data_IF_320747032236
#
_entry.id   IF_320747032236
#
_cell.length_a   1.000
_cell.length_b   1.000
_cell.length_c   1.000
_cell.angle_alpha   90.00
_cell.angle_beta   90.00
_cell.angle_gamma   90.00
#
_symmetry.space_group_name_H-M   'P 1'
#
loop_
_entity.id
_entity.type
_entity.pdbx_description
1 polymer ?
#
# COMPACT_ATOMS: atom_id res chain seq x y z
N UNK A 1 -9.63 -3.25 14.37
CA UNK A 1 -8.63 -3.59 15.91
C UNK A 1 -7.14 -3.74 15.18
N UNK A 2 -6.91 -4.81 13.65
CA UNK A 2 -5.21 -4.14 13.42
C UNK A 2 -4.79 -2.82 13.34
N UNK A 3 -5.59 -2.18 12.60
CA UNK A 3 -4.75 -0.65 12.43
C UNK A 3 -4.98 -0.39 13.48
N UNK A 4 -5.56 -0.45 14.53
CA UNK A 4 -5.35 0.39 16.40
C UNK A 4 -4.19 0.09 16.89
N UNK A 5 -3.64 -1.65 16.30
CA UNK A 5 -2.70 -2.06 17.17
C UNK A 5 -1.45 -1.78 16.65
N UNK A 6 -1.49 -2.15 15.09
CA UNK A 6 0.02 -1.73 14.78
C UNK A 6 -0.22 -1.39 13.40
N UNK A 7 -0.51 0.47 13.27
CA UNK A 7 -0.59 0.83 11.66
C UNK A 7 0.16 0.35 10.52
N UNK A 8 1.31 0.84 11.11
CA UNK A 8 2.73 0.35 10.20
C UNK A 8 2.59 -1.17 9.50
N UNK A 9 2.34 -2.30 10.15
CA UNK A 9 2.30 -3.67 9.95
C UNK A 9 0.75 -3.85 9.11
N UNK A 10 -0.30 -2.83 9.16
CA UNK A 10 -1.34 -2.75 8.71
C UNK A 10 -1.86 -2.22 7.12
N UNK A 11 -0.80 -1.67 6.87
CA UNK A 11 -0.41 -1.27 5.63
C UNK A 11 0.25 -2.67 4.35
N UNK A 12 0.47 -3.40 5.02
CA UNK A 12 1.06 -4.84 4.32
C UNK A 12 0.15 -4.98 4.01
N UNK A 13 -1.14 -6.08 4.46
CA UNK A 13 -2.21 -6.75 4.01
C UNK A 13 -2.80 -5.43 3.15
N UNK A 14 -3.25 -4.67 3.28
CA UNK A 14 -4.08 -3.46 3.21
C UNK A 14 -3.63 -3.39 1.06
N UNK A 15 -1.88 -3.24 0.53
CA UNK A 15 -1.38 -3.44 -0.37
C UNK A 15 -2.14 -4.81 -1.00
N UNK A 16 -1.83 -5.91 -0.64
CA UNK A 16 -1.70 -7.08 -1.13
C UNK A 16 -3.37 -7.50 -1.09
N UNK A 17 -4.08 -7.32 -0.72
CA UNK A 17 -5.74 -6.97 -0.59
C UNK A 17 -5.99 -6.09 -2.06
N UNK A 18 -5.88 -5.17 -2.15
CA UNK A 18 -5.99 -4.39 -3.57
C UNK A 18 -5.54 -5.42 -5.00
N UNK A 19 -3.57 -5.77 -4.31
CA UNK A 19 -3.81 -6.64 -5.71
C UNK A 19 -4.41 -7.94 -6.34
N UNK A 20 -4.85 -8.34 -5.02
CA UNK A 20 -5.67 -9.64 -5.42
C UNK A 20 -6.74 -9.03 -6.19
N UNK A 21 -7.50 -7.42 -5.72
CA UNK A 21 -8.59 -7.11 -6.16
C UNK A 21 -7.93 -7.01 -8.15
N UNK A 22 -7.17 -6.18 -7.84
CA UNK A 22 -6.62 -6.25 -9.47
C UNK A 22 -6.70 -7.19 -10.29
N UNK A 23 -6.19 -8.09 -9.88
CA UNK A 23 -5.81 -9.34 -10.63
C UNK A 23 -7.31 -10.28 -10.46
N UNK A 24 -7.73 -9.99 -9.88
CA UNK A 24 -9.28 -10.91 -9.85
C UNK A 24 -9.91 -10.12 -11.14
N UNK A 25 -9.94 -9.29 -11.27
CA UNK A 25 -10.66 -8.45 -12.23
C UNK A 25 -9.78 -8.35 -13.19
N UNK A 26 -8.83 -8.34 -13.70
CA UNK A 26 -7.87 -8.25 -14.88
C UNK A 26 -6.70 -9.68 -14.95
N UNK A 27 -6.64 -10.22 -14.06
CA UNK A 27 -5.63 -10.81 -14.60
C UNK A 27 -6.10 -12.28 -14.83
N UNK A 28 -5.35 -12.68 -16.31
CA UNK A 28 -6.02 -14.42 -16.87
C UNK A 28 -5.63 -15.66 -16.11
N UNK A 29 -6.54 -16.38 -16.39
CA UNK A 29 -6.74 -17.23 -15.45
C UNK A 29 -5.37 -17.88 -14.66
N UNK A 30 -4.12 -18.37 -15.76
CA UNK A 30 -3.43 -18.61 -15.55
C UNK A 30 -2.49 -17.47 -13.93
N UNK A 31 -2.43 -16.12 -14.23
CA UNK A 31 -2.32 -15.49 -13.10
C UNK A 31 -2.46 -15.81 -11.83
N UNK A 32 -3.83 -15.47 -12.53
CA UNK A 32 -5.60 -15.71 -10.98
C UNK A 32 -4.84 -17.13 -10.11
N UNK A 33 -4.90 -18.59 -10.63
CA UNK A 33 -3.90 -19.59 -10.45
C UNK A 33 -2.60 -19.18 -8.99
N UNK A 34 -2.24 -18.37 -9.94
CA UNK A 34 -0.51 -18.78 -9.75
C UNK A 34 -0.54 -17.74 -8.19
N UNK A 35 -0.63 -16.57 -8.49
CA UNK A 35 -0.60 -15.60 -7.56
C UNK A 35 -1.59 -15.13 -6.32
N UNK A 36 -2.80 -15.56 -6.98
CA UNK A 36 -4.09 -15.10 -6.01
C UNK A 36 -3.97 -15.84 -4.46
N UNK A 37 -3.83 -17.25 -4.81
CA UNK A 37 -3.18 -17.69 -3.25
C UNK A 37 -2.64 -17.85 -2.55
N UNK A 38 -1.91 -17.86 -3.19
CA UNK A 38 -0.60 -16.93 -2.59
C UNK A 38 -0.35 -15.95 -1.72
N UNK A 39 -1.16 -15.06 -2.23
CA UNK A 39 -1.55 -13.43 -1.65
C UNK A 39 -2.53 -13.52 -0.70
N UNK A 40 -3.55 -14.43 -0.72
CA UNK A 40 -4.61 -14.62 0.27
C UNK A 40 -4.13 -14.75 1.41
N UNK A 41 -3.09 -16.01 1.28
CA UNK A 41 -2.52 -17.15 2.76
C UNK A 41 -1.56 -16.27 3.25
N UNK A 42 -1.18 -14.82 2.27
CA UNK A 42 0.04 -14.24 3.18
C UNK A 42 1.22 -14.62 2.69
N UNK A 43 1.84 -16.07 2.08
CA UNK A 43 2.82 -16.56 1.65
C UNK A 43 3.54 -15.54 1.22
N UNK A 44 2.64 -14.39 0.14
CA UNK A 44 3.42 -13.19 -0.49
C UNK A 44 2.33 -12.49 -0.18
N UNK A 45 3.24 -11.09 -0.62
CA UNK A 45 2.52 -9.69 -0.28
C UNK A 45 2.48 -9.19 -1.55
N UNK A 46 1.77 -8.00 -1.63
CA UNK A 46 1.69 -7.35 -3.00
C UNK A 46 1.46 -5.87 -2.43
N UNK A 47 2.19 -5.13 -3.48
CA UNK A 47 2.54 -3.64 -4.21
C UNK A 47 1.90 -3.30 -4.99
N UNK A 48 2.00 -1.81 -4.81
CA UNK A 48 1.09 -0.71 -5.70
C UNK A 48 2.62 0.32 -6.43
N UNK A 49 3.47 0.16 -7.67
CA UNK A 49 4.05 0.44 -8.23
C UNK A 49 3.73 1.63 -9.11
N UNK A 50 3.57 3.04 -9.08
CA UNK A 50 2.97 3.85 -9.80
C UNK A 50 4.37 4.89 -9.91
N UNK A 51 4.32 5.72 -8.60
CA UNK A 51 4.39 7.06 -8.65
C UNK A 51 6.51 7.06 -8.75
N UNK A 52 6.86 7.93 -10.09
CA UNK A 52 7.97 8.14 -10.39
C UNK A 52 8.38 9.17 -9.95
N UNK A 53 9.99 9.89 -10.02
CA UNK A 53 10.30 10.92 -9.08
C UNK A 53 9.57 12.14 -9.95
N UNK A 54 9.22 12.22 -11.81
CA UNK A 54 8.59 12.90 -12.25
C UNK A 54 7.23 12.96 -12.40
N UNK A 55 7.09 11.87 -12.00
CA UNK A 55 5.37 11.33 -12.03
C UNK A 55 4.83 10.98 -11.06
N UNK A 56 3.90 11.94 -9.82
CA UNK A 56 3.24 11.82 -8.62
C UNK A 56 2.06 12.10 -9.04
N UNK A 57 1.52 13.39 -8.81
CA UNK A 57 0.16 13.36 -9.14
C UNK A 57 -0.24 13.62 -10.61
N UNK A 58 0.66 14.27 -11.71
CA UNK A 58 0.64 13.84 -13.10
C UNK A 58 0.98 12.42 -13.73
N UNK A 59 0.15 11.39 -14.00
CA UNK A 59 0.97 9.77 -14.28
C UNK A 59 1.12 10.00 -15.55
N UNK A 60 0.70 10.80 -16.19
CA UNK A 60 0.98 11.17 -17.68
C UNK A 60 2.87 11.40 -17.94
N UNK A 61 3.29 11.69 -17.09
CA UNK A 61 4.90 11.69 -17.06
C UNK A 61 5.61 10.22 -16.97
N UNK A 62 4.90 9.21 -16.84
CA UNK A 62 5.62 7.60 -16.73
C UNK A 62 6.43 7.61 -17.67
N UNK A 63 7.70 7.26 -17.57
CA UNK A 63 8.35 7.02 -18.31
C UNK A 63 9.44 5.48 -17.81
N UNK A 64 8.67 4.66 -16.89
CA UNK A 64 9.31 3.31 -17.01
C UNK A 64 8.68 2.80 -18.10
N UNK A 65 9.35 1.47 -18.98
CA UNK A 65 9.73 1.31 -19.86
C UNK A 65 8.99 -0.42 -19.95
N UNK A 66 8.22 -0.87 -20.83
CA UNK A 66 7.72 -2.15 -20.84
C UNK A 66 8.42 -2.68 -22.22
N UNK A 67 9.39 -3.35 -22.13
CA UNK A 67 9.88 -4.43 -23.83
C UNK A 67 9.19 -5.40 -23.80
N UNK A 68 8.68 -5.42 -24.88
CA UNK A 68 8.55 -6.81 -25.11
C UNK A 68 8.90 -7.94 -25.99
N UNK A 69 8.92 -9.45 -25.23
CA UNK A 69 10.09 -10.53 -25.52
C UNK A 69 9.21 -11.67 -26.70
N UNK A 70 10.00 -11.96 -26.97
CA UNK A 70 9.52 -13.23 -27.89
C UNK A 70 8.89 -14.58 -27.64
N UNK A 71 9.04 -14.72 -25.90
CA UNK A 71 8.30 -15.52 -25.17
C UNK A 71 6.25 -14.81 -24.69
N UNK A 72 6.43 -13.79 -24.76
CA UNK A 72 5.35 -13.18 -24.34
C UNK A 72 5.27 -12.62 -23.13
N UNK A 73 6.66 -12.80 -22.51
CA UNK A 73 7.21 -11.92 -21.13
C UNK A 73 7.22 -10.29 -21.66
N UNK A 74 7.78 -9.44 -20.54
CA UNK A 74 8.09 -7.78 -20.56
C UNK A 74 9.51 -8.05 -20.17
N UNK A 75 10.16 -6.84 -20.70
CA UNK A 75 11.62 -6.56 -19.80
C UNK A 75 10.81 -5.11 -18.87
N UNK A 76 11.36 -5.19 -18.03
CA UNK A 76 10.46 -3.69 -17.18
C UNK A 76 12.03 -3.09 -16.62
N UNK A 77 11.74 -1.36 -16.98
CA UNK A 77 12.92 -0.53 -16.82
C UNK A 77 12.44 0.85 -16.24
N UNK A 78 12.83 1.13 -14.75
CA UNK A 78 12.85 2.67 -14.22
C UNK A 78 12.78 2.57 -13.18
N UNK A 79 12.69 3.60 -12.41
CA UNK A 79 12.35 3.71 -11.22
C UNK A 79 11.32 4.16 -10.49
N UNK A 80 10.68 3.36 -9.11
CA UNK A 80 9.23 3.66 -8.68
C UNK A 80 9.79 4.03 -7.64
N UNK A 81 8.94 4.98 -7.05
CA UNK A 81 9.26 5.84 -5.94
C UNK A 81 7.92 5.48 -4.43
N UNK A 82 8.37 5.80 -3.45
CA UNK A 82 7.16 5.39 -2.31
C UNK A 82 6.26 4.62 -2.05
N UNK A 83 7.42 3.09 -2.95
CA UNK A 83 6.93 2.11 -2.75
C UNK A 83 6.37 1.56 -1.50
N UNK A 84 5.37 1.47 -0.35
CA UNK A 84 5.03 1.13 0.78
C UNK A 84 5.22 -0.92 0.34
N UNK A 85 5.79 -0.92 1.16
CA UNK A 85 6.32 -2.39 1.54
C UNK A 85 6.96 -3.20 0.41
N UNK A 86 7.31 -1.83 -0.61
CA UNK A 86 8.41 -2.25 -1.68
C UNK A 86 9.58 -3.47 -1.88
N UNK A 87 9.77 -2.97 -0.59
CA UNK A 87 11.21 -4.43 0.08
C UNK A 87 10.89 -5.02 1.56
N UNK A 88 10.86 -6.09 1.64
CA UNK A 88 10.82 -6.56 3.34
C UNK A 88 11.47 -8.54 3.17
N UNK A 89 11.75 -9.00 4.24
CA UNK A 89 11.93 -10.21 4.43
C UNK A 89 10.78 -11.07 5.09
N UNK A 90 9.61 -10.42 5.26
CA UNK A 90 8.20 -11.24 5.72
C UNK A 90 7.74 -11.85 5.42
N UNK A 91 7.70 -12.10 3.79
CA UNK A 91 7.00 -12.95 2.90
C UNK A 91 8.20 -13.57 1.92
N UNK A 92 7.39 -14.91 1.66
CA UNK A 92 8.75 -15.57 0.87
C UNK A 92 8.60 -14.93 -0.60
N UNK A 93 7.74 -13.85 -1.47
CA UNK A 93 7.90 -13.22 -2.42
C UNK A 93 7.23 -12.22 -2.42
N UNK A 94 7.40 -11.05 -2.59
CA UNK A 94 6.42 -9.52 -3.05
C UNK A 94 6.16 -9.72 -4.62
N UNK A 95 5.14 -8.92 -4.81
CA UNK A 95 4.37 -9.45 -6.53
C UNK A 95 4.01 -7.57 -6.46
N UNK A 96 4.97 -7.50 -7.35
CA UNK A 96 4.99 -5.82 -7.43
C UNK A 96 3.49 -5.78 -9.38
N UNK A 97 2.53 -4.96 -8.58
CA UNK A 97 2.15 -4.34 -10.19
C UNK A 97 2.32 -3.07 -10.09
N UNK A 98 3.47 -2.60 -11.49
CA UNK A 98 4.19 -1.88 -12.13
C UNK A 98 3.04 -0.92 -13.06
N UNK A 99 3.23 0.23 -13.18
CA UNK A 99 2.65 0.98 -14.34
C UNK A 99 3.99 1.13 -15.37
N UNK A 100 3.77 0.88 -16.85
CA UNK A 100 4.90 1.49 -17.29
C UNK A 100 4.40 1.32 -18.81
N UNK A 101 5.49 1.41 -20.08
CA UNK A 101 4.56 2.13 -20.90
C UNK A 101 5.34 0.83 -22.12
N UNK A 102 4.51 0.22 -23.27
CA UNK A 102 5.18 -0.59 -24.26
C UNK A 102 5.60 0.90 -25.60
N UNK A 103 6.46 0.15 -26.01
CA UNK A 103 7.24 1.07 -27.14
C UNK A 103 6.56 1.94 -28.21
N UNK A 104 5.04 1.44 -28.69
CA UNK A 104 4.03 2.06 -29.36
C UNK A 104 2.85 2.74 -28.98
N UNK A 105 2.97 2.15 -27.34
CA UNK A 105 2.11 3.67 -26.34
C UNK A 105 1.61 4.94 -26.58
N UNK A 106 0.49 5.09 -27.17
CA UNK A 106 0.27 6.74 -27.16
C UNK A 106 0.50 7.71 -25.72
N UNK A 107 0.91 8.72 -25.74
CA UNK A 107 1.43 9.52 -25.15
C UNK A 107 -0.14 9.52 -24.09
N UNK A 108 0.80 10.40 -22.78
CA UNK A 108 -0.50 10.66 -21.57
C UNK A 108 -0.67 9.50 -20.91
N UNK A 109 -1.68 9.28 -20.13
CA UNK A 109 -2.33 8.74 -19.41
C UNK A 109 -2.83 7.34 -19.79
N UNK A 110 -3.45 7.18 -21.29
CA UNK A 110 -4.05 6.65 -22.07
C UNK A 110 -2.82 5.43 -22.71
N UNK A 111 -1.92 5.36 -22.34
CA UNK A 111 -0.92 5.16 -23.12
C UNK A 111 0.18 3.75 -21.81
N UNK A 112 -0.65 4.01 -20.68
CA UNK A 112 0.14 3.03 -19.67
C UNK A 112 -0.52 1.72 -19.18
N UNK A 113 0.40 1.10 -19.03
CA UNK A 113 -0.27 -0.98 -18.97
C UNK A 113 -0.01 -1.40 -17.44
N UNK A 114 -0.29 -1.90 -17.46
CA UNK A 114 0.09 -2.92 -15.98
C UNK A 114 0.46 -3.93 -16.19
N UNK A 115 1.33 -4.42 -14.98
CA UNK A 115 2.66 -5.38 -15.51
C UNK A 115 2.25 -6.21 -13.90
N UNK A 116 2.45 -7.37 -13.80
CA UNK A 116 2.93 -8.38 -12.71
C UNK A 116 4.26 -8.71 -12.30
N UNK A 117 5.20 -8.45 -11.81
CA UNK A 117 6.58 -8.14 -11.75
C UNK A 117 7.02 -8.67 -9.89
N UNK A 118 6.99 -10.11 -10.41
CA UNK A 118 7.09 -10.82 -8.33
C UNK A 118 8.91 -10.38 -8.65
N UNK A 119 9.32 -10.38 -7.42
CA UNK A 119 10.38 -10.19 -6.76
C UNK A 119 11.42 -11.56 -7.15
N UNK A 120 11.27 -12.61 -7.15
CA UNK A 120 11.61 -13.71 -7.22
C UNK A 120 10.67 -14.86 -8.90
N UNK A 121 11.12 -14.61 -9.55
CA UNK A 121 10.32 -15.52 -10.53
C UNK A 121 9.89 -16.73 -10.20
N UNK A 122 8.60 -17.22 -10.53
CA UNK A 122 8.08 -18.23 -10.12
C UNK A 122 7.59 -19.86 -10.67
N UNK A 123 7.65 -20.45 -10.91
CA UNK A 123 7.70 -21.82 -11.63
C UNK A 123 6.02 -22.01 -12.03
N UNK A 124 5.76 -23.05 -12.48
CA UNK A 124 4.10 -23.42 -12.55
C UNK A 124 3.80 -23.95 -11.49
N UNK A 125 4.26 -24.74 -10.90
CA UNK A 125 3.87 -24.98 -9.15
C UNK A 125 3.71 -23.73 -8.04
N UNK A 126 4.45 -22.64 -8.64
CA UNK A 126 4.38 -21.65 -7.52
C UNK A 126 5.09 -21.55 -6.56
N UNK A 127 6.57 -22.11 -7.20
CA UNK A 127 8.11 -22.13 -6.44
C UNK A 127 8.71 -20.87 -6.36
N UNK A 128 8.90 -20.01 -5.44
CA UNK A 128 10.19 -18.69 -5.89
C UNK A 128 11.08 -19.45 -6.62
N UNK A 129 12.16 -19.10 -7.31
CA UNK A 129 13.02 -19.18 -7.71
C UNK A 129 14.11 -18.09 -7.92
N UNK A 130 14.62 -17.98 -8.98
CA UNK A 130 15.88 -16.93 -9.17
C UNK A 130 15.01 -15.89 -8.86
N UNK A 131 16.25 -14.63 -8.71
CA UNK A 131 15.67 -13.37 -7.80
C UNK A 131 15.62 -12.49 -9.28
N UNK A 132 14.80 -11.78 -9.51
CA UNK A 132 14.42 -11.01 -10.63
C UNK A 132 14.99 -9.67 -10.71
N UNK A 133 15.36 -8.57 -11.55
CA UNK A 133 15.85 -7.68 -11.64
C UNK A 133 14.78 -6.52 -11.00
N UNK A 134 14.61 -6.35 -9.72
CA UNK A 134 13.82 -5.33 -8.75
C UNK A 134 14.68 -5.84 -7.63
N UNK A 135 15.22 -4.48 -7.62
CA UNK A 135 15.75 -4.07 -6.12
C UNK A 135 15.19 -2.76 -6.20
N UNK A 136 15.89 -2.63 -4.07
CA UNK A 136 15.53 -1.63 -3.32
C UNK A 136 16.43 -0.64 -3.54
N UNK A 137 16.66 0.38 -3.86
CA UNK A 137 17.90 1.34 -3.99
C UNK A 137 17.61 1.74 -2.16
N UNK A 138 16.53 2.32 -1.66
CA UNK A 138 16.69 3.15 -0.33
C UNK A 138 15.32 2.84 0.03
N UNK A 139 14.75 3.18 1.29
CA UNK A 139 13.93 3.13 2.38
C UNK A 139 13.88 4.62 2.64
N UNK A 140 12.23 5.74 2.90
CA UNK A 140 12.42 6.60 2.87
C UNK A 140 12.13 6.77 4.53
N UNK A 141 13.02 7.94 4.82
CA UNK A 141 12.58 8.35 6.35
C UNK A 141 11.63 9.59 6.72
N UNK A 142 10.49 8.73 7.16
CA UNK A 142 9.22 9.18 7.74
C UNK A 142 9.03 9.58 8.91
N UNK A 143 7.82 10.88 9.04
CA UNK A 143 7.45 10.97 10.32
C UNK A 143 7.40 10.21 11.13
N UNK A 144 5.95 9.22 10.29
CA UNK A 144 5.24 8.07 11.25
C UNK A 144 5.44 6.59 10.54
N UNK A 145 4.92 6.20 11.03
CA UNK A 145 4.62 4.52 10.45
C UNK A 145 6.02 4.12 10.10
N UNK A 146 6.89 4.08 10.79
CA UNK A 146 8.28 3.95 10.35
C UNK A 146 9.03 2.71 9.94
N UNK A 147 8.09 1.91 10.83
CA UNK A 147 8.05 0.22 10.45
C UNK A 147 7.68 -0.02 9.40
N UNK A 148 6.75 0.58 8.39
CA UNK A 148 6.59 0.20 7.01
C UNK A 148 7.41 0.55 6.10
N UNK A 149 8.55 0.19 5.45
CA UNK A 149 9.37 0.56 4.56
C UNK A 149 8.57 0.95 3.35
N UNK A 150 8.80 2.34 2.88
CA UNK A 150 8.52 2.45 1.63
C UNK A 150 9.88 2.80 0.99
N UNK A 151 10.02 1.97 -0.24
CA UNK A 151 11.20 2.06 -0.94
C UNK A 151 11.01 2.59 -2.11
N UNK A 152 12.21 3.25 -2.48
CA UNK A 152 12.76 3.19 -4.06
C UNK A 152 13.26 2.08 -4.53
N UNK A 153 12.12 1.62 -5.74
CA UNK A 153 12.53 0.56 -6.65
C UNK A 153 13.38 0.87 -7.71
N UNK A 154 14.19 0.05 -8.34
CA UNK A 154 15.16 0.09 -9.80
C UNK A 154 14.34 -1.06 -10.06
N UNK A 155 14.24 -1.05 -11.28
CA UNK A 155 14.22 -1.91 -12.37
C UNK A 155 14.55 -2.17 -13.50
N UNK A 156 15.48 -3.19 -13.94
CA UNK A 156 16.33 -3.12 -14.99
C UNK A 156 17.83 -2.70 -14.72
N UNK A 157 18.24 -2.61 -14.12
CA UNK A 157 19.71 -2.14 -13.57
C UNK A 157 20.97 -3.55 -13.21
N UNK A 158 20.21 -4.88 -14.02
CA UNK A 158 21.21 -5.83 -13.98
C UNK A 158 22.11 -6.64 -13.21
N UNK A 159 21.01 -6.39 -11.43
CA UNK A 159 21.17 -6.51 -10.43
C UNK A 159 20.51 -7.70 -9.82
N UNK A 160 19.73 -8.38 -10.81
CA UNK A 160 18.74 -9.79 -10.30
C UNK A 160 19.72 -11.03 -10.98
N UNK A 161 19.05 -11.95 -11.52
CA UNK A 161 19.69 -13.51 -11.70
C UNK A 161 19.12 -13.50 -13.30
N UNK A 162 18.75 -12.50 -13.96
CA UNK A 162 17.86 -12.73 -15.06
C UNK A 162 18.27 -11.85 -16.04
N UNK A 163 19.38 -11.34 -16.07
CA UNK A 163 19.93 -10.25 -16.92
C UNK A 163 18.99 -8.92 -17.07
N UNK A 164 19.43 -7.67 -17.69
CA UNK A 164 19.08 -6.42 -17.74
C UNK A 164 17.81 -6.49 -17.80
N UNK A 165 16.86 -5.54 -17.31
CA UNK A 165 15.39 -5.87 -17.00
C UNK A 165 14.85 -6.59 -16.12
N UNK A 166 13.25 -6.29 -15.58
CA UNK A 166 12.75 -6.52 -14.84
C UNK A 166 11.45 -7.85 -15.48
N UNK A 167 11.81 -9.22 -15.17
CA UNK A 167 10.69 -9.78 -16.16
C UNK A 167 9.14 -9.84 -15.34
N UNK A 168 8.37 -9.09 -16.04
CA UNK A 168 6.83 -9.19 -16.26
C UNK A 168 6.32 -9.45 -17.16
N UNK A 169 4.86 -9.71 -16.51
CA UNK A 169 3.36 -9.87 -17.44
C UNK A 169 2.62 -9.10 -17.48
N UNK A 170 1.80 -8.81 -18.60
CA UNK A 170 0.79 -7.68 -19.02
C UNK A 170 -0.29 -8.74 -18.03
N UNK A 171 -1.07 -7.77 -17.22
CA UNK A 171 -2.70 -7.78 -16.94
C UNK A 171 -3.27 -6.99 -17.41
N UNK A 172 -4.05 -7.84 -17.98
CA UNK A 172 -5.40 -7.36 -18.87
C UNK A 172 -4.47 -6.85 -20.18
N UNK A 173 -5.35 -5.76 -20.48
CA UNK A 173 -4.75 -5.02 -22.40
C UNK A 173 -4.07 -4.31 -21.47
N UNK A 174 -3.37 -4.17 -23.04
CA UNK A 174 -2.50 -3.09 -23.40
C UNK A 174 -2.98 -1.44 -23.29
N UNK A 175 -2.70 -0.54 -22.49
CA UNK A 175 -2.90 0.74 -22.47
C UNK A 175 -4.54 0.50 -21.64
N UNK A 176 -4.45 -0.01 -20.56
CA UNK A 176 -5.61 -0.11 -19.86
C UNK A 176 -4.70 -0.25 -18.26
N UNK A 177 -3.43 -0.29 -18.20
CA UNK A 177 -3.35 -0.44 -16.98
C UNK A 177 -3.87 0.64 -15.86
N UNK A 178 -4.38 1.99 -15.99
CA UNK A 178 -4.90 2.77 -14.65
C UNK A 178 -5.99 2.22 -14.70
N UNK A 179 -6.96 2.03 -15.34
CA UNK A 179 -8.20 1.65 -15.20
C UNK A 179 -7.72 0.20 -13.91
N UNK A 180 -7.03 -0.69 -14.18
CA UNK A 180 -6.85 -1.87 -13.70
C UNK A 180 -6.06 -0.80 -12.40
N UNK A 181 -4.98 -0.87 -12.13
CA UNK A 181 -4.87 0.09 -10.98
C UNK A 181 -5.94 0.76 -10.11
N UNK A 182 -6.98 1.31 -10.98
CA UNK A 182 -7.74 2.21 -10.11
C UNK A 182 -8.23 1.08 -8.94
N UNK A 183 -9.15 -0.02 -9.82
CA UNK A 183 -9.72 -0.91 -8.61
C UNK A 183 -8.69 -1.18 -7.55
N UNK A 184 -7.31 -1.71 -7.22
CA UNK A 184 -6.77 -1.67 -6.08
C UNK A 184 -6.49 -0.72 -5.52
N UNK A 185 -6.31 0.99 -5.99
CA UNK A 185 -6.52 2.17 -5.49
C UNK A 185 -7.69 2.86 -4.98
N UNK A 186 -8.93 1.95 -5.09
CA UNK A 186 -9.96 2.40 -4.98
C UNK A 186 -10.22 1.45 -3.46
N UNK A 187 -10.14 0.23 -3.21
CA UNK A 187 -9.89 -0.99 -2.82
C UNK A 187 -9.01 -0.15 -1.26
N UNK A 188 -7.83 0.55 -1.72
CA UNK A 188 -7.08 0.58 -0.40
C UNK A 188 -7.18 2.28 -0.07
N UNK A 189 -8.05 3.45 -0.66
CA UNK A 189 -8.54 4.29 -0.12
C UNK A 189 -9.34 4.25 0.66
N UNK A 190 -10.70 3.40 0.93
CA UNK A 190 -11.50 2.56 1.27
C UNK A 190 -10.81 2.24 2.67
N UNK A 191 -9.66 1.59 2.81
CA UNK A 191 -9.23 0.93 3.66
C UNK A 191 -8.13 2.13 4.34
N UNK A 192 -7.73 2.87 3.90
CA UNK A 192 -7.53 4.03 4.53
C UNK A 192 -8.12 5.03 5.42
N UNK A 193 -9.65 5.17 4.78
CA UNK A 193 -10.04 5.72 5.71
C UNK A 193 -10.94 5.02 7.12
N UNK A 194 -10.44 3.52 6.75
CA UNK A 194 -11.27 2.57 7.86
C UNK A 194 -9.53 2.97 9.02
N UNK A 195 -8.33 3.11 8.90
CA UNK A 195 -7.38 3.62 9.37
C UNK A 195 -7.57 4.58 10.16
N UNK A 196 -8.29 5.76 9.52
CA UNK A 196 -8.30 7.10 10.34
C UNK A 196 -9.39 6.96 11.21
N UNK A 197 -10.10 6.11 10.83
CA UNK A 197 -11.47 5.94 12.46
C UNK A 197 -10.28 4.75 13.38
N UNK A 198 -9.77 3.96 13.22
CA UNK A 198 -9.28 2.99 13.53
C UNK A 198 -7.91 4.08 15.12
N UNK A 199 -7.48 5.10 14.11
CA UNK A 199 -6.62 5.82 15.13
C UNK A 199 -6.80 7.04 15.83
N UNK A 200 -8.62 7.37 15.35
CA UNK A 200 -9.05 8.73 16.30
C UNK A 200 -9.60 7.33 17.26
N UNK A 201 -10.53 6.18 17.36
CA UNK A 201 -10.73 5.80 18.61
C UNK A 201 -9.46 5.29 19.17
N UNK A 202 -8.79 5.45 19.15
CA UNK A 202 -7.38 4.57 20.15
C UNK A 202 -7.07 5.99 20.55
N UNK A 203 -7.26 6.94 20.22
CA UNK A 203 -7.17 8.35 20.55
C UNK A 203 -8.04 8.52 21.56
N UNK A 204 -9.12 8.28 20.79
CA UNK A 204 -10.61 8.53 22.50
C UNK A 204 -10.44 7.90 23.49
N UNK A 205 -9.87 6.66 23.25
CA UNK A 205 -10.04 5.75 24.36
C UNK A 205 -8.73 6.10 25.24
N UNK A 206 -7.85 6.65 25.18
CA UNK A 206 -6.63 6.57 25.27
C UNK A 206 -6.70 8.14 26.32
N UNK A 207 -7.73 9.41 25.71
CA UNK A 207 -7.44 10.82 26.58
C UNK A 207 -8.81 10.43 27.03
N UNK A 208 -9.62 9.30 27.23
CA UNK A 208 -10.95 9.24 28.33
C UNK A 208 -9.90 8.42 29.56
N UNK A 209 -9.32 7.45 29.50
CA UNK A 209 -8.75 7.33 30.34
C UNK A 209 -7.89 8.17 31.04
N UNK A 210 -7.05 8.81 30.35
CA UNK A 210 -6.14 9.63 31.21
C UNK A 210 -7.24 11.14 31.89
N UNK A 211 -8.07 11.19 31.43
CA UNK A 211 -9.04 12.21 31.61
C UNK A 211 -10.03 11.53 33.30
N UNK A 212 -9.74 10.49 33.33
CA UNK A 212 -10.48 10.04 34.41
C UNK A 212 -9.11 9.83 35.83
N UNK A 213 -8.01 9.40 35.34
CA UNK A 213 -7.01 9.48 36.10
C UNK A 213 -6.57 11.07 36.61
N UNK A 214 -6.45 11.90 35.25
CA UNK A 214 -5.85 12.92 36.10
C UNK A 214 -6.49 14.14 36.76
N UNK A 215 -5.62 14.18 37.94
CA UNK A 215 -6.38 15.24 38.73
C UNK A 215 -6.28 16.75 38.69
N UNK A 216 -7.43 17.72 38.46
CA UNK A 216 -6.29 18.98 38.34
C UNK A 216 -7.55 19.75 38.57
N UNK A 217 -7.54 21.02 39.26
CA UNK A 217 -8.13 21.95 39.88
C UNK A 217 -9.66 21.69 40.65
N UNK A 218 -10.66 22.32 40.74
CA UNK A 218 -11.94 22.00 41.52
C UNK A 218 -12.88 22.67 40.48
N UNK A 219 -14.03 21.50 40.63
CA UNK A 219 -15.18 21.85 38.82
C UNK A 219 -15.90 23.13 39.70
N UNK A 220 -16.59 22.91 38.70
CA UNK A 220 -17.35 23.96 38.79
C UNK A 220 -18.68 24.04 39.89
N UNK A 221 -18.61 22.73 39.71
CA UNK A 221 -19.80 22.42 41.14
C UNK A 221 -19.07 22.71 42.62
N UNK A 222 -17.98 23.28 42.54
CA UNK A 222 -17.78 23.78 44.60
C UNK A 222 -16.73 22.50 45.16
N UNK A 223 -16.32 22.12 44.17
CA UNK A 223 -15.87 20.15 45.15
C UNK A 223 -14.57 21.27 45.94
N UNK A 224 -14.26 20.29 46.83
CA UNK A 224 -13.24 20.48 47.91
C UNK A 224 -12.02 20.21 47.97
N UNK A 225 -11.45 20.07 46.53
CA UNK A 225 -10.34 19.19 46.36
C UNK A 225 -10.21 19.40 45.13
N UNK A 226 -8.88 19.34 44.04
CA UNK A 226 -8.86 18.65 42.78
C UNK A 226 -9.60 17.41 42.67
N UNK A 227 -10.52 17.32 41.41
CA UNK A 227 -11.39 16.46 40.66
C UNK A 227 -10.35 15.71 38.93
N UNK A 228 -10.99 14.75 38.87
CA UNK A 228 -10.94 13.88 37.69
C UNK A 228 -11.10 15.12 36.62
N UNK A 229 -9.85 15.25 35.48
CA UNK A 229 -10.49 16.30 34.44
C UNK A 229 -11.64 16.45 33.87
N UNK A 230 -11.86 14.84 33.77
CA UNK A 230 -13.09 14.58 32.77
C UNK A 230 -14.56 14.97 33.32
N UNK A 231 -14.60 16.11 34.99
CA UNK A 231 -15.56 16.36 35.12
C UNK A 231 -15.87 18.04 34.82
N UNK A 232 -14.40 18.73 34.73
CA UNK A 232 -14.31 19.72 33.33
C UNK A 232 -15.21 20.25 32.39
N UNK A 233 -16.09 21.25 32.42
CA UNK A 233 -17.40 21.23 31.04
C UNK A 233 -16.27 21.17 29.84
N UNK A 234 -15.11 21.52 29.63
CA UNK A 234 -14.44 21.53 28.29
C UNK A 234 -13.83 20.27 28.16
N UNK A 235 -13.10 19.82 28.85
CA UNK A 235 -13.13 18.38 28.61
C UNK A 235 -13.60 17.29 28.40
N UNK A 236 -14.90 17.46 28.77
CA UNK A 236 -15.93 16.83 28.59
C UNK A 236 -16.65 17.11 26.98
N UNK A 237 -16.92 18.84 26.47
CA UNK A 237 -16.92 18.60 24.89
C UNK A 237 -16.02 17.80 24.15
N UNK A 238 -14.73 18.47 24.45
CA UNK A 238 -13.85 17.95 23.64
C UNK A 238 -13.64 15.82 23.84
N UNK A 239 -14.04 15.53 24.57
CA UNK A 239 -14.29 14.31 24.80
C UNK A 239 -15.58 13.73 23.67
N UNK A 240 -16.58 14.67 23.88
CA UNK A 240 -17.76 14.14 23.11
C UNK A 240 -17.40 14.59 21.73
N UNK A 241 -16.77 15.75 21.29
CA UNK A 241 -16.68 16.13 19.86
C UNK A 241 -15.56 14.54 18.86
N UNK A 242 -14.55 13.90 19.86
CA UNK A 242 -13.71 13.07 19.37
C UNK A 242 -14.61 11.94 19.06
N UNK A 243 -15.50 11.56 20.22
CA UNK A 243 -16.76 10.42 19.84
C UNK A 243 -17.20 10.61 18.89
N UNK A 244 -18.35 11.56 19.09
CA UNK A 244 -19.38 11.59 17.63
C UNK A 244 -18.54 11.78 16.22
N UNK A 245 -17.29 12.67 16.15
CA UNK A 245 -16.44 12.29 14.87
C UNK A 245 -16.69 10.63 14.39
N UNK A 246 -15.70 10.52 15.48
CA UNK A 246 -15.66 8.72 15.27
C UNK A 246 -16.22 7.79 14.83
N UNK A 247 -17.66 8.13 16.00
CA UNK A 247 -18.99 7.19 15.52
C UNK A 247 -19.38 7.55 14.39
N UNK A 248 -19.90 9.08 13.63
CA UNK A 248 -20.08 9.47 12.39
C UNK A 248 -19.33 8.86 11.31
N UNK A 249 -18.25 8.90 11.36
CA UNK A 249 -16.67 8.73 10.69
C UNK A 249 -16.91 6.40 10.13
N UNK A 250 -17.82 6.30 11.14
CA UNK A 250 -17.72 5.00 10.94
C UNK A 250 -19.28 4.28 10.67
N UNK A 251 -19.83 5.32 10.73
CA UNK A 251 -21.13 5.22 9.64
C UNK A 251 -21.47 5.48 8.45
N UNK A 252 -20.75 5.89 7.74
CA UNK A 252 -20.50 6.26 6.47
C UNK A 252 -20.00 4.98 5.97
#
# INVERSE_FOLDING_TARGET
MLNSANLSFALCPLLTDGAIEALLVAGSQAQKQLFVPNLISGAWTGTMNLTEPQAGSDLALVRSKAVPQADGSYRIFGQKIFITYGEHDMARNIVHLVLARTPDAPEGVKGISLFVVPKYLVDERGTPGRRNDVWCQSIEHKLGIKASPTAVLLYGDDKGEVGAGAIGHLIGEENRGLEYMFVMMNAARFAVGVQGIAVAERAYQQAVAYAKDRLQSRDVAGSSGAVPIIRHPDVRRMLMTMRAHTEAARAL
#
